data_IF_946157321281
#
_entry.id   IF_946157321281
#
_cell.length_a   1.000
_cell.length_b   1.000
_cell.length_c   1.000
_cell.angle_alpha   90.00
_cell.angle_beta   90.00
_cell.angle_gamma   90.00
#
_symmetry.space_group_name_H-M   'P 1'
#
loop_
_entity.id
_entity.type
_entity.pdbx_description
1 polymer ?
#
# COMPACT_ATOMS: atom_id res chain seq x y z
N UNK A 1 3.96 -10.60 -14.57
CA UNK A 1 3.77 -9.41 -13.05
C UNK A 1 5.24 -9.20 -12.93
N UNK A 2 5.79 -10.13 -12.39
CA UNK A 2 7.43 -10.21 -11.92
C UNK A 2 8.22 -9.63 -13.29
N UNK A 3 8.22 -10.40 -14.02
CA UNK A 3 8.98 -9.91 -15.62
C UNK A 3 8.81 -7.86 -15.13
N UNK A 4 7.85 -7.53 -15.58
CA UNK A 4 7.08 -5.94 -15.52
C UNK A 4 8.06 -5.31 -15.16
N UNK A 5 7.99 -6.12 -13.79
CA UNK A 5 9.06 -5.14 -12.46
C UNK A 5 10.53 -5.07 -12.08
N UNK A 6 11.09 -6.32 -12.87
CA UNK A 6 12.50 -5.82 -13.44
C UNK A 6 12.50 -5.04 -14.67
N UNK A 7 11.79 -5.08 -15.39
CA UNK A 7 11.78 -4.04 -16.33
C UNK A 7 11.26 -2.44 -16.41
N UNK A 8 10.85 -2.34 -15.07
CA UNK A 8 10.59 -1.04 -14.54
C UNK A 8 11.65 -0.66 -13.74
N UNK A 9 12.59 -1.40 -13.15
CA UNK A 9 13.86 -1.12 -12.48
C UNK A 9 14.62 -0.60 -13.61
N UNK A 10 14.65 -1.84 -14.37
CA UNK A 10 15.83 -1.13 -15.33
C UNK A 10 15.80 -0.23 -16.62
N UNK A 11 14.55 0.28 -16.59
CA UNK A 11 13.85 1.71 -16.85
C UNK A 11 14.52 2.61 -15.83
N UNK A 12 14.81 2.11 -14.73
CA UNK A 12 15.23 3.47 -14.12
C UNK A 12 14.19 3.48 -12.75
N UNK A 13 13.18 3.36 -12.54
CA UNK A 13 11.68 3.34 -11.57
C UNK A 13 12.08 3.18 -10.44
N UNK A 14 11.91 4.47 -9.54
CA UNK A 14 11.97 4.28 -8.21
C UNK A 14 11.81 3.85 -7.35
N UNK A 15 10.34 2.86 -7.34
CA UNK A 15 9.67 1.78 -6.83
C UNK A 15 8.60 1.23 -7.79
N UNK A 16 8.29 0.19 -7.28
CA UNK A 16 7.07 -0.35 -8.14
C UNK A 16 5.70 0.34 -7.20
N UNK A 17 4.84 0.51 -8.04
CA UNK A 17 3.61 1.27 -7.28
C UNK A 17 2.30 0.50 -7.89
N UNK A 18 1.50 -0.21 -6.91
CA UNK A 18 0.66 -1.25 -6.77
C UNK A 18 -0.52 -0.50 -6.99
N UNK A 19 -1.43 0.18 -7.46
CA UNK A 19 -2.30 1.19 -7.15
C UNK A 19 -3.91 0.54 -7.39
N UNK A 20 -4.77 -0.23 -6.36
CA UNK A 20 -5.85 -0.33 -5.89
C UNK A 20 -5.73 -1.73 -6.13
N UNK A 21 -4.79 -2.76 -5.54
CA UNK A 21 -4.29 -4.21 -5.44
C UNK A 21 -5.03 -5.18 -5.48
N UNK A 22 -5.91 -5.09 -4.33
CA UNK A 22 -6.05 -5.65 -2.52
C UNK A 22 -6.75 -7.13 -3.17
N UNK A 23 -7.47 -7.31 -4.82
CA UNK A 23 -8.17 -8.49 -5.13
C UNK A 23 -7.49 -9.23 -6.17
N UNK A 24 -5.58 -8.49 -5.97
CA UNK A 24 -4.81 -9.41 -6.75
C UNK A 24 -4.10 -10.19 -5.35
N UNK A 25 -4.06 -9.29 -4.27
CA UNK A 25 -2.96 -10.02 -2.99
C UNK A 25 -2.06 -11.46 -3.19
N UNK A 26 -2.70 -12.46 -3.65
CA UNK A 26 -2.16 -13.85 -3.85
C UNK A 26 -1.26 -13.77 -4.72
N UNK A 27 -1.45 -13.25 -6.00
CA UNK A 27 -0.91 -12.92 -7.23
C UNK A 27 0.04 -11.92 -7.41
N UNK A 28 0.41 -10.85 -6.12
CA UNK A 28 1.28 -9.81 -6.01
C UNK A 28 2.04 -10.55 -4.88
N UNK A 29 1.60 -11.05 -4.11
CA UNK A 29 2.59 -11.84 -3.26
C UNK A 29 3.80 -12.50 -4.27
N UNK A 30 2.98 -13.21 -4.86
CA UNK A 30 3.82 -14.39 -5.88
C UNK A 30 4.75 -13.68 -6.73
N UNK A 31 4.37 -12.77 -7.59
CA UNK A 31 4.90 -11.69 -8.19
C UNK A 31 6.18 -10.84 -7.54
N UNK A 32 5.93 -10.40 -6.20
CA UNK A 32 7.15 -9.86 -5.97
C UNK A 32 7.88 -10.96 -5.09
N UNK A 33 7.83 -12.53 -5.04
CA UNK A 33 8.54 -13.21 -4.84
C UNK A 33 9.58 -13.51 -5.50
N UNK A 34 8.75 -13.73 -6.93
CA UNK A 34 9.79 -14.07 -7.93
C UNK A 34 10.59 -12.72 -8.64
N UNK A 35 10.02 -11.95 -8.27
CA UNK A 35 10.92 -10.57 -8.86
C UNK A 35 12.15 -10.25 -8.37
N UNK A 36 11.61 -10.35 -6.97
CA UNK A 36 12.89 -10.36 -5.86
C UNK A 36 14.08 -11.45 -5.68
N UNK A 37 13.83 -12.77 -6.06
CA UNK A 37 14.76 -13.54 -6.79
C UNK A 37 15.40 -13.23 -7.98
N UNK A 38 14.84 -12.66 -8.88
CA UNK A 38 15.69 -11.81 -10.06
C UNK A 38 16.08 -10.63 -9.78
N UNK A 39 16.47 -10.37 -8.17
CA UNK A 39 17.41 -8.90 -8.71
C UNK A 39 16.45 -7.64 -8.10
N UNK A 40 14.84 -7.68 -8.22
CA UNK A 40 14.09 -6.53 -8.02
C UNK A 40 14.77 -5.82 -6.25
N UNK A 41 15.59 -4.86 -6.62
CA UNK A 41 16.00 -4.15 -4.97
C UNK A 41 15.51 -2.72 -4.83
N UNK A 42 14.13 -2.35 -6.01
CA UNK A 42 13.79 -0.76 -5.49
C UNK A 42 12.23 -1.27 -4.35
N UNK A 43 11.82 -0.63 -4.07
CA UNK A 43 10.58 -0.41 -3.14
C UNK A 43 9.31 -0.97 -3.84
N UNK A 44 8.82 -1.88 -3.21
CA UNK A 44 7.71 -1.65 -3.17
C UNK A 44 6.26 -1.20 -3.10
N UNK A 45 5.22 -0.26 -3.31
CA UNK A 45 4.40 0.88 -2.74
C UNK A 45 2.80 0.20 -2.77
N UNK A 46 2.23 -0.20 -2.01
CA UNK A 46 0.77 -0.54 -2.07
C UNK A 46 0.28 0.81 -1.87
N UNK A 47 -0.63 1.42 -2.63
CA UNK A 47 -1.44 2.15 -2.72
C UNK A 47 -2.72 2.17 -2.78
N UNK A 48 -3.48 2.39 -1.66
CA UNK A 48 -5.15 1.52 -1.64
C UNK A 48 -5.54 2.89 -0.64
N UNK A 49 -7.21 1.89 -0.70
CA UNK A 49 -7.93 3.14 -0.25
C UNK A 49 -8.31 2.95 1.58
N UNK A 50 -7.09 2.62 1.97
CA UNK A 50 -7.29 2.44 3.43
C UNK A 50 -8.68 1.69 3.87
N UNK A 51 -9.22 1.16 3.15
CA UNK A 51 -10.20 0.39 3.37
C UNK A 51 -10.58 -1.20 2.98
N UNK A 52 -9.46 -1.78 3.21
CA UNK A 52 -9.05 -2.94 3.40
C UNK A 52 -9.55 -4.06 4.52
N UNK A 53 -9.30 -5.48 4.15
CA UNK A 53 -9.78 -6.12 5.49
C UNK A 53 -8.26 -6.11 6.26
N UNK A 54 -8.22 -6.25 7.91
CA UNK A 54 -6.97 -6.45 8.31
C UNK A 54 -6.42 -8.06 8.23
N UNK A 55 -7.12 -8.83 7.71
CA UNK A 55 -6.68 -10.12 7.20
C UNK A 55 -6.08 -9.89 5.81
N UNK A 56 -6.07 -9.20 4.85
CA UNK A 56 -5.75 -9.29 3.89
C UNK A 56 -4.57 -8.10 3.90
N UNK A 57 -4.23 -7.37 4.89
CA UNK A 57 -3.13 -6.65 4.48
C UNK A 57 -1.94 -7.77 5.70
N UNK A 58 -2.31 -8.34 6.86
CA UNK A 58 -1.94 -9.44 7.28
C UNK A 58 -0.71 -10.24 6.37
N UNK A 59 -1.31 -10.64 5.15
CA UNK A 59 -0.61 -11.35 4.48
C UNK A 59 0.41 -10.53 3.45
N UNK A 60 0.54 -9.43 3.60
CA UNK A 60 1.75 -8.67 2.72
C UNK A 60 2.47 -8.15 3.38
N UNK A 61 2.65 -9.08 4.77
CA UNK A 61 3.94 -8.79 5.79
C UNK A 61 5.32 -9.20 5.19
N UNK A 62 6.26 -8.60 4.96
CA UNK A 62 7.82 -8.73 4.39
C UNK A 62 7.63 -8.32 2.90
N UNK A 63 6.65 -8.22 1.95
CA UNK A 63 6.56 -8.11 1.07
C UNK A 63 6.30 -6.37 0.84
N UNK A 64 5.79 -6.11 1.56
CA UNK A 64 5.51 -4.22 1.04
C UNK A 64 6.67 -3.53 1.66
N UNK A 65 6.98 -2.50 0.95
CA UNK A 65 8.38 -1.42 1.76
C UNK A 65 7.11 -0.16 2.54
N UNK A 66 6.41 0.19 1.25
CA UNK A 66 5.63 0.77 1.27
C UNK A 66 4.35 1.44 1.69
N UNK A 67 3.31 1.40 2.84
CA UNK A 67 1.98 1.30 2.17
C UNK A 67 1.63 3.23 2.12
N UNK A 68 0.75 3.33 1.34
CA UNK A 68 0.32 5.05 0.62
C UNK A 68 -1.99 4.79 1.02
N UNK A 69 -1.76 4.88 1.83
CA UNK A 69 -3.65 4.86 2.41
C UNK A 69 -4.06 6.10 2.01
N UNK A 70 -4.93 6.25 1.42
CA UNK A 70 -6.54 7.25 1.55
C UNK A 70 -7.18 6.72 2.82
N UNK A 71 -7.13 8.31 3.48
CA UNK A 71 -7.94 8.31 4.75
C UNK A 71 -9.42 9.29 3.85
N UNK A 72 -10.45 8.97 3.81
CA UNK A 72 -11.23 9.64 3.11
C UNK A 72 -12.07 10.17 3.57
N UNK A 73 -12.28 9.27 5.03
CA UNK A 73 -13.95 9.90 5.91
C UNK A 73 -13.36 9.07 7.52
N UNK A 74 -13.66 10.31 7.92
CA UNK A 74 -13.89 10.28 9.27
C UNK A 74 -15.25 9.80 10.04
N UNK A 75 -16.22 10.78 9.96
CA UNK A 75 -17.51 10.56 9.11
C UNK A 75 -18.40 10.07 9.16
N UNK A 76 -18.91 8.78 9.68
CA UNK A 76 -19.60 8.13 8.93
C UNK A 76 -21.13 8.74 7.57
N UNK A 77 -21.45 10.05 8.05
CA UNK A 77 -21.96 10.90 7.64
C UNK A 77 -22.05 11.11 5.88
N UNK A 78 -20.48 11.16 5.77
CA UNK A 78 -19.63 11.54 4.58
C UNK A 78 -19.91 10.18 3.89
N UNK A 79 -18.95 9.05 5.12
CA UNK A 79 -18.66 7.74 3.93
C UNK A 79 -19.98 7.16 3.57
N UNK A 80 -20.99 6.95 4.20
CA UNK A 80 -22.38 7.23 3.52
C UNK A 80 -23.02 7.41 2.42
N UNK A 81 -22.93 9.17 2.48
CA UNK A 81 -23.55 9.91 1.66
C UNK A 81 -22.65 9.57 0.24
N UNK A 82 -21.12 9.40 -0.04
CA UNK A 82 -20.52 9.46 -1.14
C UNK A 82 -19.82 8.07 -1.43
N UNK A 83 -19.61 7.19 -0.19
CA UNK A 83 -19.13 5.85 -0.97
C UNK A 83 -20.26 4.64 -0.29
N UNK A 84 -21.22 5.42 0.35
CA UNK A 84 -22.27 3.46 0.44
C UNK A 84 -20.97 3.04 1.88
N UNK A 85 -20.42 3.33 2.90
CA UNK A 85 -19.38 2.41 3.32
C UNK A 85 -19.61 3.24 4.45
N UNK A 86 -20.77 2.60 5.49
CA UNK A 86 -20.99 3.41 6.82
C UNK A 86 -19.82 2.81 7.76
N UNK A 87 -19.02 1.88 7.17
CA UNK A 87 -18.08 1.27 8.83
C UNK A 87 -16.83 2.08 8.03
N UNK A 88 -16.45 2.58 6.92
CA UNK A 88 -15.03 3.45 6.54
C UNK A 88 -14.38 3.58 7.29
N UNK A 89 -14.35 4.47 8.11
CA UNK A 89 -12.96 4.68 9.01
C UNK A 89 -12.93 3.50 10.49
N UNK A 90 -13.73 2.83 10.62
CA UNK A 90 -13.52 1.48 11.31
C UNK A 90 -12.43 0.87 11.05
N UNK A 91 -12.89 -0.20 9.75
CA UNK A 91 -11.95 -0.72 9.11
C UNK A 91 -10.33 0.11 8.33
N UNK A 92 -11.03 2.03 7.94
CA UNK A 92 -9.49 1.72 7.63
C UNK A 92 -8.43 2.56 8.54
N UNK A 93 -8.80 2.45 9.69
CA UNK A 93 -8.03 2.83 11.01
C UNK A 93 -7.30 1.67 11.79
N UNK A 94 -7.81 0.54 11.17
CA UNK A 94 -7.47 -1.02 11.83
C UNK A 94 -6.04 -1.40 10.74
N UNK A 95 -7.13 -1.48 9.27
CA UNK A 95 -5.92 -1.64 8.03
C UNK A 95 -4.47 -0.35 8.41
N UNK A 96 -5.15 0.56 8.55
CA UNK A 96 -3.86 1.90 8.72
C UNK A 96 -2.41 1.34 9.85
N UNK A 97 -3.14 0.63 11.13
CA UNK A 97 -2.53 0.32 12.37
C UNK A 97 -2.08 -1.11 11.96
N UNK A 98 -2.45 -1.65 11.12
CA UNK A 98 -1.23 -3.36 10.61
C UNK A 98 -0.72 -2.84 9.51
N UNK A 99 -0.95 -1.63 8.61
CA UNK A 99 0.21 -1.37 8.00
C UNK A 99 1.41 -0.55 8.72
N UNK A 100 0.71 0.10 9.19
CA UNK A 100 2.18 0.93 10.45
C UNK A 100 2.67 -0.26 11.22
N UNK A 101 2.52 -0.95 11.61
CA UNK A 101 2.54 -2.35 12.24
C UNK A 101 3.50 -3.32 11.34
N UNK A 102 3.75 -3.47 10.42
CA UNK A 102 4.45 -4.12 9.37
C UNK A 102 5.44 -3.13 8.94
N UNK A 103 5.62 -1.96 8.77
CA UNK A 103 6.41 -1.60 7.98
C UNK A 103 7.46 -0.11 9.16
N UNK A 104 6.44 0.22 10.10
CA UNK A 104 6.87 1.02 11.01
C UNK A 104 7.13 2.75 10.64
N UNK A 105 8.01 3.24 11.12
CA UNK A 105 8.47 4.63 10.73
C UNK A 105 8.85 5.39 9.38
N UNK A 106 8.35 6.12 8.44
CA UNK A 106 8.67 6.49 7.46
C UNK A 106 10.71 6.56 6.94
N UNK A 107 11.25 6.06 6.58
CA UNK A 107 12.41 6.17 5.94
C UNK A 107 12.52 6.28 4.61
N UNK A 108 13.64 7.46 4.12
CA UNK A 108 13.99 8.16 3.01
C UNK A 108 15.32 7.65 2.78
N UNK A 109 15.85 7.67 1.74
CA UNK A 109 17.07 8.14 1.37
C UNK A 109 17.80 9.29 1.11
N UNK A 110 19.18 9.21 0.61
CA UNK A 110 19.99 10.57 0.65
C UNK A 110 19.74 11.73 -0.22
N UNK A 111 18.52 10.78 -1.10
CA UNK A 111 17.90 11.73 -2.55
C UNK A 111 16.50 11.91 -1.52
N UNK A 112 16.02 11.83 -0.66
CA UNK A 112 14.69 12.03 -0.17
C UNK A 112 13.62 10.85 -0.85
N UNK A 113 13.88 10.32 -1.53
CA UNK A 113 13.06 8.75 -1.75
C UNK A 113 13.11 8.19 -0.57
N UNK A 114 11.36 8.36 -0.89
CA UNK A 114 11.12 6.93 0.46
C UNK A 114 11.31 5.41 0.15
N UNK A 115 11.93 4.71 1.46
CA UNK A 115 12.44 3.64 0.46
C UNK A 115 11.63 2.73 2.04
N UNK A 116 10.96 3.27 3.12
CA UNK A 116 9.75 2.25 3.92
C UNK A 116 8.88 2.77 4.71
N UNK A 117 8.15 2.60 5.05
CA UNK A 117 7.28 3.16 5.98
C UNK A 117 5.85 3.72 5.53
N UNK A 118 5.00 4.47 6.46
CA UNK A 118 3.43 4.53 5.58
C UNK A 118 3.40 6.38 5.43
N UNK A 119 2.90 6.38 4.30
CA UNK A 119 2.33 7.97 4.31
C UNK A 119 0.72 7.57 3.84
N UNK A 120 0.09 8.62 5.09
CA UNK A 120 -1.66 8.50 4.66
C UNK A 120 -2.20 9.58 4.02
N UNK A 121 -2.42 9.65 3.11
CA UNK A 121 -3.19 10.77 1.95
C UNK A 121 -5.05 11.05 3.27
N UNK A 122 -4.91 11.68 3.41
CA UNK A 122 -6.14 12.57 3.95
C UNK A 122 -6.94 13.02 2.81
N UNK A 123 -8.00 12.69 2.36
CA UNK A 123 -9.02 12.78 1.26
C UNK A 123 -9.84 13.80 2.02
N UNK A 124 -9.91 14.76 1.62
CA UNK A 124 -11.22 15.58 2.69
C UNK A 124 -12.28 15.69 1.37
N UNK A 125 -12.94 14.37 1.15
CA UNK A 125 -14.28 14.73 0.12
C UNK A 125 -15.23 15.45 0.96
N UNK A 126 -15.75 16.45 -0.10
CA UNK A 126 -16.83 17.17 0.26
C UNK A 126 -18.27 16.79 1.35
#
# INVERSE_FOLDING_TARGET
LGEIFIELQEKGALNINLVTPTHYVPQIIEAIRVARNKGLNIPIIYNSSGYEKVETIKLLKGYIDVYLPDMKYFDSKYSVKYSKAKDYFSYAKEAIDEMINQVGDVKFDENGIIKKGVIIRHLMLP
#
